data_IF_510203383359
#
_entry.id   IF_510203383359
#
_cell.length_a   1.000
_cell.length_b   1.000
_cell.length_c   1.000
_cell.angle_alpha   90.00
_cell.angle_beta   90.00
_cell.angle_gamma   90.00
#
_symmetry.space_group_name_H-M   'P 1'
#
loop_
_entity.id
_entity.type
_entity.pdbx_description
1 polymer ?
#
# COMPACT_ATOMS: atom_id res chain seq x y z
N UNK A 1 -61.13 54.86 22.13
CA UNK A 1 -60.04 55.62 21.77
C UNK A 1 -58.67 55.30 21.35
N UNK A 2 -58.15 55.68 20.52
CA UNK A 2 -56.62 55.04 19.93
C UNK A 2 -55.60 54.45 20.38
N UNK A 3 -54.73 53.68 20.27
CA UNK A 3 -53.54 53.43 20.85
C UNK A 3 -52.90 53.40 19.40
N UNK A 4 -51.88 54.50 19.51
CA UNK A 4 -50.20 54.35 18.82
C UNK A 4 -49.93 53.19 18.66
N UNK A 5 -48.85 53.19 17.06
CA UNK A 5 -48.10 51.58 16.90
C UNK A 5 -47.00 52.15 17.68
N UNK A 6 -46.00 51.72 18.86
CA UNK A 6 -44.48 51.52 19.19
C UNK A 6 -43.70 50.95 18.05
N UNK A 7 -43.20 51.49 17.50
CA UNK A 7 -41.22 51.69 16.45
C UNK A 7 -40.88 50.15 16.99
N UNK A 8 -40.16 49.49 16.30
CA UNK A 8 -39.84 48.63 16.78
C UNK A 8 -37.85 49.16 16.95
N UNK A 9 -37.28 49.00 17.77
CA UNK A 9 -35.52 48.87 18.00
C UNK A 9 -34.54 48.46 16.73
N UNK A 10 -33.98 48.89 16.02
CA UNK A 10 -32.92 48.25 15.14
C UNK A 10 -32.18 47.31 15.63
N UNK A 11 -31.60 46.52 15.04
CA UNK A 11 -31.44 45.55 15.57
C UNK A 11 -29.33 45.48 15.75
N UNK A 12 -28.98 45.30 16.28
CA UNK A 12 -27.56 45.65 17.32
C UNK A 12 -26.76 44.46 16.19
N UNK A 13 -26.99 43.82 15.14
CA UNK A 13 -26.38 42.93 14.57
C UNK A 13 -25.26 43.09 13.47
N UNK A 14 -25.52 44.26 12.54
CA UNK A 14 -24.87 44.75 11.92
C UNK A 14 -23.24 44.99 11.88
N UNK A 15 -23.06 45.55 12.85
CA UNK A 15 -21.35 46.31 12.96
C UNK A 15 -20.43 44.91 13.15
N UNK A 16 -20.82 44.15 13.68
CA UNK A 16 -19.93 42.97 14.38
C UNK A 16 -19.32 42.19 13.14
N UNK A 17 -20.34 41.85 12.15
CA UNK A 17 -19.92 40.79 10.92
C UNK A 17 -19.15 41.92 9.68
N UNK A 18 -19.09 43.22 10.00
CA UNK A 18 -18.29 44.47 9.09
C UNK A 18 -17.05 44.29 9.55
N UNK A 19 -16.86 44.26 10.65
CA UNK A 19 -15.37 44.10 11.79
C UNK A 19 -14.93 42.85 11.43
N UNK A 20 -15.93 41.40 11.28
CA UNK A 20 -15.18 40.43 11.06
C UNK A 20 -14.45 40.28 9.93
N UNK A 21 -15.10 40.79 8.92
CA UNK A 21 -15.11 40.68 7.15
C UNK A 21 -14.02 41.49 7.15
N UNK A 22 -13.98 42.86 7.64
CA UNK A 22 -12.49 43.88 7.50
C UNK A 22 -11.21 42.92 8.12
N UNK A 23 -11.18 42.34 9.23
CA UNK A 23 -9.92 41.30 9.28
C UNK A 23 -9.32 40.19 9.01
N UNK A 24 -10.46 39.56 8.21
CA UNK A 24 -10.65 38.08 7.87
C UNK A 24 -9.54 38.80 6.31
N UNK A 25 -10.08 40.28 5.58
CA UNK A 25 -9.39 40.84 4.78
C UNK A 25 -8.32 41.06 4.10
N UNK A 26 -7.60 41.50 5.59
CA UNK A 26 -6.57 42.54 6.17
C UNK A 26 -5.32 40.68 6.56
N UNK A 27 -6.12 40.01 7.21
CA UNK A 27 -5.06 38.71 7.13
C UNK A 27 -5.22 38.10 5.89
N UNK A 28 -5.62 37.78 4.62
CA UNK A 28 -5.73 37.25 3.39
C UNK A 28 -4.31 38.00 2.57
N UNK A 29 -5.09 39.01 2.65
CA UNK A 29 -3.43 40.15 2.08
C UNK A 29 -2.31 39.96 2.52
N UNK A 30 -1.98 40.13 3.90
CA UNK A 30 -0.75 39.65 4.48
C UNK A 30 -0.53 38.43 3.99
N UNK A 31 -1.07 37.43 4.07
CA UNK A 31 -0.69 36.17 3.68
C UNK A 31 0.06 35.80 2.12
N UNK A 32 -0.84 36.73 1.26
CA UNK A 32 -0.25 36.61 -0.32
C UNK A 32 0.82 37.81 -0.09
N UNK A 33 1.08 39.01 0.36
CA UNK A 33 2.33 39.47 0.84
C UNK A 33 3.18 38.68 1.11
N UNK A 34 2.98 37.64 2.07
CA UNK A 34 4.36 36.96 2.77
C UNK A 34 4.38 35.72 1.79
N UNK A 35 3.68 35.26 0.97
CA UNK A 35 3.84 34.32 -0.30
C UNK A 35 4.42 34.94 -1.30
N UNK A 36 4.34 36.23 -1.32
CA UNK A 36 5.39 36.57 -3.09
C UNK A 36 6.64 37.34 -2.53
N UNK A 37 6.57 37.96 -0.89
CA UNK A 37 8.10 37.96 -0.74
C UNK A 37 8.97 37.09 -0.42
N UNK A 38 8.28 35.88 0.11
CA UNK A 38 9.20 34.79 0.27
C UNK A 38 10.29 34.79 -1.13
N UNK A 39 11.34 34.18 -1.29
CA UNK A 39 12.70 34.56 -2.06
C UNK A 39 11.43 32.33 -2.54
N UNK A 40 11.15 33.00 -3.49
CA UNK A 40 11.35 31.37 -3.99
C UNK A 40 12.29 30.67 -3.83
N UNK A 41 12.18 29.63 -2.74
CA UNK A 41 13.48 28.98 -2.51
C UNK A 41 13.74 27.78 -4.20
N UNK A 42 14.82 28.25 -4.65
CA UNK A 42 14.96 27.40 -5.46
C UNK A 42 15.05 26.11 -4.86
N UNK A 43 14.39 25.13 -5.54
CA UNK A 43 13.98 23.50 -5.06
C UNK A 43 15.28 23.10 -5.28
N UNK A 44 15.84 23.36 -3.92
CA UNK A 44 17.34 22.41 -3.89
C UNK A 44 16.75 21.20 -3.90
N UNK A 45 17.02 20.52 -5.17
CA UNK A 45 17.34 18.84 -5.24
C UNK A 45 18.23 18.52 -4.10
N UNK A 46 17.71 18.44 -2.73
CA UNK A 46 18.11 17.75 -1.77
C UNK A 46 17.81 15.79 -2.73
N UNK A 47 19.07 15.64 -3.44
CA UNK A 47 19.23 14.21 -3.65
C UNK A 47 18.50 13.74 -2.63
N UNK A 48 17.75 13.17 -2.49
CA UNK A 48 17.38 12.19 -1.48
C UNK A 48 18.22 10.93 -1.58
N UNK A 49 19.22 10.87 -0.28
CA UNK A 49 20.05 10.15 0.44
C UNK A 49 19.29 9.03 0.10
N UNK A 50 19.72 8.35 -0.69
CA UNK A 50 18.82 6.57 -0.49
C UNK A 50 19.18 6.12 0.84
N UNK A 51 17.92 5.45 1.58
CA UNK A 51 18.57 5.19 2.76
C UNK A 51 19.30 4.12 2.69
N UNK A 52 20.26 4.00 3.35
CA UNK A 52 21.41 3.06 3.76
C UNK A 52 20.98 2.23 4.60
N UNK A 53 20.06 0.80 4.60
CA UNK A 53 19.88 -0.23 5.70
C UNK A 53 21.36 -0.75 6.05
N UNK A 54 21.19 -0.95 7.46
CA UNK A 54 22.04 -1.94 8.23
C UNK A 54 21.99 -3.46 8.12
N UNK A 55 23.24 -3.84 8.25
CA UNK A 55 23.16 -5.43 7.54
C UNK A 55 22.33 -5.94 8.71
N UNK A 56 22.07 -5.82 10.01
CA UNK A 56 20.76 -5.87 10.68
C UNK A 56 19.56 -5.73 10.19
N UNK A 57 18.99 -4.56 9.97
CA UNK A 57 17.95 -4.15 9.49
C UNK A 57 17.57 -5.24 8.17
N UNK A 58 18.49 -5.60 7.19
CA UNK A 58 18.53 -5.97 6.32
C UNK A 58 17.97 -7.72 6.66
N UNK A 59 18.96 -8.55 6.99
CA UNK A 59 18.73 -9.79 7.99
C UNK A 59 17.22 -9.75 8.43
N UNK A 60 17.02 -8.49 9.71
CA UNK A 60 15.21 -8.76 10.02
C UNK A 60 14.47 -8.75 8.64
N UNK A 61 14.44 -7.98 7.91
CA UNK A 61 13.94 -7.86 6.69
C UNK A 61 13.48 -9.21 6.21
N UNK A 62 14.76 -10.08 6.23
CA UNK A 62 14.60 -10.81 5.30
C UNK A 62 13.81 -12.63 6.02
N UNK A 63 14.42 -12.26 7.26
CA UNK A 63 13.80 -13.46 8.56
C UNK A 63 12.55 -13.28 8.25
N UNK A 64 11.62 -11.75 8.28
CA UNK A 64 10.52 -11.38 8.77
C UNK A 64 9.87 -12.09 7.04
N UNK A 65 10.16 -11.52 5.44
CA UNK A 65 9.90 -12.56 4.52
C UNK A 65 9.89 -14.24 4.62
N UNK A 66 10.88 -14.61 5.31
CA UNK A 66 11.27 -15.76 5.30
C UNK A 66 9.84 -16.61 5.83
N UNK A 67 9.69 -16.02 7.05
CA UNK A 67 8.76 -16.44 8.02
C UNK A 67 7.56 -16.46 7.68
N UNK A 68 7.10 -15.48 6.67
CA UNK A 68 5.87 -15.29 6.18
C UNK A 68 5.83 -16.05 4.97
N UNK A 69 6.69 -16.55 4.18
CA UNK A 69 7.18 -17.36 3.02
C UNK A 69 7.04 -19.21 4.02
N UNK A 70 7.32 -19.29 5.13
CA UNK A 70 7.24 -20.73 5.15
C UNK A 70 5.40 -20.92 5.87
N UNK A 71 4.80 -19.74 6.29
CA UNK A 71 3.52 -20.07 6.25
C UNK A 71 2.31 -20.35 5.38
N UNK A 72 3.05 -19.48 4.38
CA UNK A 72 1.97 -18.94 3.06
C UNK A 72 2.25 -20.67 2.36
N UNK A 73 3.78 -20.83 2.10
CA UNK A 73 4.27 -22.50 1.83
C UNK A 73 3.50 -23.35 2.44
N UNK A 74 3.37 -23.84 3.65
CA UNK A 74 2.74 -24.42 4.06
C UNK A 74 1.00 -24.50 4.22
N UNK A 75 0.26 -23.24 4.02
CA UNK A 75 -1.11 -22.94 3.30
C UNK A 75 -1.15 -23.63 1.95
N UNK A 76 -0.37 -23.31 1.09
CA UNK A 76 -0.17 -23.79 -0.20
C UNK A 76 -0.55 -25.41 -0.27
N UNK A 77 0.67 -25.63 0.26
CA UNK A 77 0.77 -27.34 0.26
C UNK A 77 -0.26 -28.27 0.85
N UNK A 78 -1.16 -27.70 2.13
CA UNK A 78 -2.15 -28.44 2.85
C UNK A 78 -3.33 -28.13 1.89
N UNK A 79 -3.96 -26.85 1.24
CA UNK A 79 -5.29 -26.57 1.03
C UNK A 79 -5.27 -27.05 -0.85
N UNK A 80 -4.02 -27.10 -1.74
CA UNK A 80 -3.91 -27.70 -2.77
C UNK A 80 -3.93 -29.03 -2.85
N UNK A 81 -3.21 -30.09 -1.96
CA UNK A 81 -3.36 -31.47 -1.77
C UNK A 81 -4.85 -32.07 -1.34
N UNK A 82 -5.92 -31.45 -0.92
CA UNK A 82 -7.26 -31.40 -0.82
C UNK A 82 -8.39 -31.21 -1.71
N UNK A 83 -9.08 -32.26 -1.50
CA UNK A 83 -10.15 -32.11 -2.64
C UNK A 83 -11.53 -30.46 -3.03
N UNK A 84 -10.85 -29.92 -1.91
CA UNK A 84 -11.29 -28.68 -2.24
C UNK A 84 -10.71 -27.70 -3.25
N UNK A 85 -10.79 -27.75 -4.06
CA UNK A 85 -10.32 -26.74 -5.85
C UNK A 85 -10.14 -25.05 -4.88
N UNK A 86 -11.72 -24.29 -4.22
CA UNK A 86 -11.78 -23.10 -4.13
C UNK A 86 -10.65 -23.16 -2.79
N UNK A 87 -10.42 -23.61 -2.02
CA UNK A 87 -9.39 -23.41 -0.36
C UNK A 87 -8.04 -23.61 -1.40
N UNK A 88 -7.73 -24.28 -2.07
CA UNK A 88 -6.54 -24.22 -3.16
C UNK A 88 -6.05 -22.99 -3.62
N UNK A 89 -6.98 -22.23 -4.25
CA UNK A 89 -7.17 -20.90 -4.51
C UNK A 89 -6.77 -20.01 -3.67
N UNK A 90 -7.80 -20.09 -2.80
CA UNK A 90 -7.39 -19.24 -1.69
C UNK A 90 -6.37 -19.22 -0.76
N UNK A 91 -6.24 -19.72 -1.27
CA UNK A 91 -4.48 -20.50 -0.24
C UNK A 91 -3.62 -19.50 -1.13
N UNK A 92 -3.21 -19.76 -2.56
CA UNK A 92 -2.47 -19.60 -3.41
C UNK A 92 -2.54 -17.89 -3.03
N UNK A 93 -4.04 -17.60 -3.28
CA UNK A 93 -4.60 -15.89 -3.00
C UNK A 93 -3.94 -15.66 -2.03
N UNK A 94 -4.39 -15.83 -0.86
CA UNK A 94 -3.51 -15.32 0.47
C UNK A 94 -1.97 -15.24 0.37
N UNK A 95 -1.55 -16.47 0.20
CA UNK A 95 -0.25 -16.82 0.27
C UNK A 95 0.66 -15.36 -0.57
N UNK A 96 -0.01 -15.23 -2.07
CA UNK A 96 0.63 -14.13 -2.82
C UNK A 96 0.93 -12.52 -2.00
N UNK A 97 -0.92 -12.09 -0.99
CA UNK A 97 -0.66 -10.83 -0.72
C UNK A 97 -0.22 -10.98 0.68
N UNK A 98 0.24 -12.51 1.33
CA UNK A 98 1.29 -12.24 2.16
C UNK A 98 2.57 -11.63 2.22
N UNK A 99 3.17 -12.45 0.44
CA UNK A 99 4.52 -11.95 -0.19
C UNK A 99 4.61 -10.29 0.20
N UNK A 100 3.39 -10.37 -1.30
CA UNK A 100 3.34 -8.35 -1.73
C UNK A 100 3.74 -8.23 -0.65
N UNK A 101 3.02 -7.94 0.63
CA UNK A 101 3.01 -7.29 1.94
C UNK A 101 4.57 -7.44 2.40
N UNK A 102 5.11 -8.62 2.68
CA UNK A 102 6.40 -8.73 3.41
C UNK A 102 7.02 -7.75 2.65
N UNK A 103 7.23 -7.70 1.25
CA UNK A 103 8.38 -7.19 -0.16
C UNK A 103 8.49 -5.89 0.63
N UNK A 104 7.28 -5.10 0.91
CA UNK A 104 7.27 -3.69 0.91
C UNK A 104 7.79 -3.37 2.55
N UNK A 105 8.73 -3.94 3.12
CA UNK A 105 9.82 -3.39 4.11
C UNK A 105 11.31 -2.98 2.92
N UNK A 106 11.78 -1.82 2.89
CA UNK A 106 12.30 -1.33 2.49
C UNK A 106 13.90 -1.80 2.37
N UNK A 107 14.37 -2.11 3.72
CA UNK A 107 15.60 -2.59 4.15
C UNK A 107 15.58 -4.54 3.65
N UNK A 108 14.55 -4.63 3.28
CA UNK A 108 14.36 -5.91 1.90
C UNK A 108 15.77 -5.44 0.89
N UNK A 109 16.67 -6.90 0.95
CA UNK A 109 17.53 -6.68 -0.45
C UNK A 109 16.65 -6.71 -1.42
N UNK A 110 17.48 -6.60 -3.00
CA UNK A 110 16.87 -7.12 -4.20
C UNK A 110 16.56 -8.79 -4.04
N UNK A 111 17.76 -9.33 -3.96
CA UNK A 111 17.17 -10.85 -4.00
C UNK A 111 15.99 -11.54 -3.87
N UNK A 112 15.73 -11.28 -2.11
CA UNK A 112 14.58 -12.16 -1.13
C UNK A 112 13.85 -11.53 -2.19
N UNK A 113 13.41 -10.15 -2.54
CA UNK A 113 12.40 -8.98 -2.35
C UNK A 113 11.72 -9.82 -4.26
N UNK A 114 12.83 -9.78 -5.35
CA UNK A 114 12.26 -10.49 -6.48
C UNK A 114 12.28 -11.67 -6.39
N UNK A 115 12.41 -12.98 -5.57
CA UNK A 115 12.14 -13.97 -5.53
C UNK A 115 11.22 -14.46 -5.02
N UNK A 116 10.11 -13.13 -3.57
CA UNK A 116 8.96 -13.56 -3.40
C UNK A 116 7.93 -12.84 -4.82
N UNK A 117 8.21 -11.51 -5.13
CA UNK A 117 7.51 -11.08 -6.09
C UNK A 117 6.93 -12.20 -6.93
N UNK A 118 7.76 -12.56 -7.44
CA UNK A 118 8.05 -13.68 -8.70
C UNK A 118 7.22 -15.23 -8.30
N UNK A 119 7.32 -15.43 -7.24
CA UNK A 119 6.61 -16.58 -6.33
C UNK A 119 4.90 -15.93 -6.38
N UNK A 120 4.92 -14.62 -5.73
CA UNK A 120 3.39 -14.33 -5.30
C UNK A 120 2.74 -13.91 -7.19
N UNK A 121 3.32 -13.63 -8.10
CA UNK A 121 2.78 -13.21 -9.45
C UNK A 121 2.67 -14.87 -9.88
N UNK A 122 3.91 -15.77 -9.66
CA UNK A 122 3.01 -16.74 -10.12
C UNK A 122 1.40 -17.86 -9.15
N UNK A 123 1.85 -17.73 -7.96
CA UNK A 123 0.95 -18.12 -7.24
C UNK A 123 -0.70 -17.24 -7.88
N UNK A 124 -0.82 -15.71 -8.54
CA UNK A 124 -2.25 -15.27 -8.73
C UNK A 124 -2.07 -15.55 -10.25
N UNK A 125 -1.46 -16.37 -10.92
CA UNK A 125 -1.73 -16.87 -12.56
C UNK A 125 -1.87 -17.74 -12.46
N UNK A 126 -1.58 -18.88 -11.39
CA UNK A 126 -2.12 -20.49 -11.18
C UNK A 126 -3.89 -20.16 -10.77
N UNK A 127 -3.90 -19.16 -9.74
CA UNK A 127 -5.54 -18.89 -9.43
C UNK A 127 -6.34 -18.35 -10.92
N UNK A 128 -5.76 -17.66 -11.19
CA UNK A 128 -6.86 -17.34 -12.41
C UNK A 128 -6.41 -18.33 -13.48
N UNK A 129 -5.36 -19.67 -13.85
CA UNK A 129 -5.76 -20.57 -14.78
C UNK A 129 -6.67 -21.79 -14.45
N UNK A 130 -6.18 -21.98 -12.80
CA UNK A 130 -7.30 -22.71 -12.37
C UNK A 130 -8.83 -22.59 -12.40
N UNK A 131 -9.32 -21.19 -12.93
CA UNK A 131 -10.55 -20.95 -12.96
C UNK A 131 -11.33 -21.84 -13.94
N UNK A 132 -12.40 -22.32 -13.73
CA UNK A 132 -13.34 -23.06 -14.84
C UNK A 132 -13.44 -22.33 -16.28
N UNK A 133 -12.75 -22.85 -17.19
CA UNK A 133 -12.91 -22.77 -18.85
C UNK A 133 -11.72 -21.24 -18.84
N UNK A 134 -11.06 -21.15 -17.70
CA UNK A 134 -10.18 -19.50 -17.99
C UNK A 134 -8.94 -20.32 -18.63
N UNK A 135 -8.58 -21.42 -19.12
CA UNK A 135 -7.35 -22.10 -19.17
C UNK A 135 -7.30 -23.35 -20.32
N UNK A 136 -6.63 -23.74 -20.56
CA UNK A 136 -6.57 -25.70 -21.14
C UNK A 136 -5.75 -26.03 -20.28
N UNK A 137 -5.65 -27.22 -20.17
CA UNK A 137 -4.82 -27.77 -19.37
C UNK A 137 -3.71 -28.05 -19.56
N UNK A 138 -2.64 -27.57 -21.03
CA UNK A 138 -1.50 -27.43 -20.73
C UNK A 138 -1.06 -26.36 -20.13
N UNK A 139 -2.02 -24.92 -20.62
CA UNK A 139 -1.83 -23.83 -19.79
C UNK A 139 -1.79 -23.68 -18.38
N UNK A 140 -2.81 -24.48 -17.81
CA UNK A 140 -3.01 -24.57 -15.92
C UNK A 140 -1.58 -25.47 -15.66
N UNK A 141 -1.12 -26.55 -16.40
CA UNK A 141 0.03 -27.53 -15.60
C UNK A 141 1.50 -26.45 -16.22
N UNK A 142 1.24 -25.95 -17.21
CA UNK A 142 2.67 -24.83 -17.13
C UNK A 142 2.57 -23.72 -16.07
N UNK A 143 1.80 -23.46 -15.69
CA UNK A 143 1.31 -22.09 -14.08
C UNK A 143 1.89 -23.03 -13.26
N UNK A 144 1.28 -24.58 -12.73
CA UNK A 144 1.95 -25.54 -11.77
C UNK A 144 3.41 -25.61 -11.91
N UNK A 145 3.85 -25.61 -12.73
CA UNK A 145 5.25 -25.84 -13.24
C UNK A 145 6.19 -24.20 -12.81
N UNK A 146 5.74 -23.47 -12.85
CA UNK A 146 6.32 -22.31 -12.83
C UNK A 146 5.88 -22.06 -11.36
N UNK A 147 4.95 -21.97 -11.01
CA UNK A 147 4.89 -22.07 -9.10
C UNK A 147 6.05 -22.70 -8.56
N UNK A 148 6.31 -24.34 -9.17
CA UNK A 148 7.10 -25.01 -8.49
C UNK A 148 8.37 -24.80 -8.50
N UNK A 149 8.78 -23.99 -9.46
CA UNK A 149 9.99 -23.17 -10.25
C UNK A 149 10.27 -21.87 -9.23
N UNK A 150 9.31 -21.00 -8.96
CA UNK A 150 9.44 -20.23 -7.98
C UNK A 150 9.49 -20.23 -6.62
N UNK A 151 8.93 -21.27 -6.28
CA UNK A 151 9.15 -21.80 -5.10
C UNK A 151 9.77 -22.65 -4.39
N UNK A 152 10.82 -23.24 -5.54
CA UNK A 152 12.24 -23.83 -5.09
C UNK A 152 13.22 -22.81 -5.21
N UNK A 153 12.92 -21.98 -6.08
CA UNK A 153 14.04 -20.26 -5.52
C UNK A 153 13.74 -19.57 -4.24
N UNK A 154 12.49 -19.58 -3.78
CA UNK A 154 12.23 -18.84 -2.51
C UNK A 154 12.87 -19.47 -1.59
N UNK A 155 12.20 -20.84 -1.35
CA UNK A 155 13.50 -22.62 -0.62
C UNK A 155 14.43 -21.59 -0.39
N UNK A 156 15.11 -21.77 -1.60
CA UNK A 156 16.68 -21.75 -1.46
C UNK A 156 17.31 -20.37 -1.24
N UNK A 157 16.60 -18.96 -1.29
CA UNK A 157 17.20 -17.72 -0.99
C UNK A 157 16.51 -17.63 1.24
N UNK A 158 15.95 -18.46 1.11
CA UNK A 158 15.38 -18.68 2.56
C UNK A 158 15.70 -19.29 3.46
N UNK A 159 17.09 -20.42 2.83
CA UNK A 159 17.78 -20.99 3.80
C UNK A 159 16.83 -22.72 3.52
N UNK A 160 15.80 -22.66 3.07
CA UNK A 160 15.58 -23.97 2.84
C UNK A 160 15.88 -24.90 1.29
N UNK A 161 16.67 -25.72 1.67
CA UNK A 161 17.40 -27.09 0.99
C UNK A 161 15.94 -28.06 1.50
#
# INVERSE_FOLDING_TARGET
MPTYPGRPAPPFHSTLAIILAAIATAAAIAALIVTLTRPSASSSSFAAKTPVYTAAETTAAQQQLCGKYKVAARAVQVDTNGDDKALGRIALTNSAVMLQNAIANPALDPEHRNAALALALAYLTDTAKSSSGAATEAEFQAALDDVNAKDAVMKKVCGGG
#
